data_IF_787227005274
#
_entry.id   IF_787227005274
#
_cell.length_a   1.000
_cell.length_b   1.000
_cell.length_c   1.000
_cell.angle_alpha   90.00
_cell.angle_beta   90.00
_cell.angle_gamma   90.00
#
_symmetry.space_group_name_H-M   'P 1'
#
loop_
_entity.id
_entity.type
_entity.pdbx_description
1 polymer ?
#
# COMPACT_ATOMS: atom_id res chain seq x y z
N UNK A 1 -43.90 -15.24 8.36
CA UNK A 1 -43.21 -14.89 10.29
C UNK A 1 -41.73 -15.94 9.65
N UNK A 2 -41.58 -17.26 9.38
CA UNK A 2 -40.42 -18.28 9.02
C UNK A 2 -39.18 -17.31 8.26
N UNK A 3 -39.67 -16.45 7.14
CA UNK A 3 -39.01 -16.16 6.15
C UNK A 3 -37.83 -15.25 6.73
N UNK A 4 -38.89 -14.32 7.65
CA UNK A 4 -38.25 -12.93 8.11
C UNK A 4 -36.91 -13.74 9.07
N UNK A 5 -37.25 -14.34 9.95
CA UNK A 5 -36.82 -14.83 11.45
C UNK A 5 -35.13 -15.63 10.95
N UNK A 6 -35.60 -16.49 9.49
CA UNK A 6 -34.38 -16.77 8.76
C UNK A 6 -33.53 -15.60 8.49
N UNK A 7 -34.22 -14.74 7.75
CA UNK A 7 -33.19 -13.67 7.00
C UNK A 7 -32.63 -13.02 8.24
N UNK A 8 -32.95 -12.43 9.35
CA UNK A 8 -32.56 -12.22 10.75
C UNK A 8 -31.56 -12.75 11.12
N UNK A 9 -31.61 -13.97 11.45
CA UNK A 9 -30.74 -15.15 11.88
C UNK A 9 -29.55 -15.27 10.60
N UNK A 10 -29.56 -14.93 9.42
CA UNK A 10 -28.59 -14.92 8.48
C UNK A 10 -27.95 -13.46 8.66
N UNK A 11 -28.45 -12.48 8.76
CA UNK A 11 -27.93 -11.35 8.83
C UNK A 11 -26.83 -11.06 10.25
N UNK A 12 -27.45 -11.54 11.35
CA UNK A 12 -26.64 -11.73 12.61
C UNK A 12 -25.91 -12.51 12.56
N UNK A 13 -26.15 -14.04 11.97
CA UNK A 13 -24.70 -14.85 11.81
C UNK A 13 -23.29 -14.16 11.31
N UNK A 14 -23.84 -13.69 9.96
CA UNK A 14 -22.82 -12.38 9.40
C UNK A 14 -22.37 -11.34 9.89
N UNK A 15 -22.79 -11.05 10.65
CA UNK A 15 -22.34 -10.08 11.50
C UNK A 15 -21.36 -10.38 12.92
N UNK A 16 -21.65 -11.40 12.84
CA UNK A 16 -20.81 -11.95 14.14
C UNK A 16 -19.56 -12.91 13.62
N UNK A 17 -19.49 -13.26 12.65
CA UNK A 17 -18.83 -13.49 11.55
C UNK A 17 -17.55 -12.93 11.54
N UNK A 18 -18.24 -11.87 10.62
CA UNK A 18 -17.33 -10.29 10.39
C UNK A 18 -16.69 -9.67 11.48
N UNK A 19 -17.19 -9.67 12.80
CA UNK A 19 -16.46 -9.14 13.87
C UNK A 19 -15.72 -10.21 14.63
N UNK A 20 -16.08 -11.41 14.49
CA UNK A 20 -14.76 -12.16 14.82
C UNK A 20 -13.61 -12.36 14.00
N UNK A 21 -13.89 -12.67 12.47
CA UNK A 21 -12.65 -11.73 12.20
C UNK A 21 -11.71 -10.88 11.92
N UNK A 22 -12.55 -9.34 12.28
CA UNK A 22 -11.73 -8.24 13.16
C UNK A 22 -11.23 -8.48 14.01
N UNK A 23 -11.66 -9.31 15.15
CA UNK A 23 -10.96 -9.77 16.61
C UNK A 23 -9.80 -10.50 16.25
N UNK A 24 -9.71 -11.63 15.72
CA UNK A 24 -8.61 -12.77 15.03
C UNK A 24 -7.76 -11.28 14.34
N UNK A 25 -8.07 -10.78 13.41
CA UNK A 25 -6.92 -9.94 12.53
C UNK A 25 -6.55 -9.04 13.92
N UNK A 26 -6.95 -8.64 14.68
CA UNK A 26 -6.54 -7.54 15.75
C UNK A 26 -5.35 -8.25 16.32
N UNK A 27 -6.09 -9.16 17.23
CA UNK A 27 -5.07 -10.39 17.73
C UNK A 27 -3.70 -10.87 17.14
N UNK A 28 -4.13 -11.19 15.89
CA UNK A 28 -2.63 -11.78 15.24
C UNK A 28 -1.66 -10.27 14.50
N UNK A 29 -2.36 -9.07 14.62
CA UNK A 29 -1.33 -8.50 14.51
C UNK A 29 -1.05 -7.64 15.59
N UNK A 30 -1.71 -7.45 16.46
CA UNK A 30 -0.83 -7.41 18.22
C UNK A 30 -0.06 -7.90 18.56
N UNK A 31 -0.06 -9.60 18.58
CA UNK A 31 0.96 -10.58 18.73
C UNK A 31 1.99 -10.27 17.44
N UNK A 32 2.38 -10.10 16.10
CA UNK A 32 2.90 -9.69 15.64
C UNK A 32 4.08 -8.48 15.85
N UNK A 33 3.42 -7.44 16.59
CA UNK A 33 3.92 -6.46 16.61
C UNK A 33 4.41 -6.43 18.17
N UNK A 34 3.91 -6.92 18.74
CA UNK A 34 4.54 -6.99 20.41
C UNK A 34 5.79 -8.46 20.64
N UNK A 35 5.33 -9.27 20.06
CA UNK A 35 6.56 -10.33 19.97
C UNK A 35 7.97 -9.78 19.81
N UNK A 36 8.75 -10.12 21.21
CA UNK A 36 10.14 -9.97 21.41
C UNK A 36 10.90 -10.72 20.35
N UNK A 37 11.15 -8.96 19.32
CA UNK A 37 12.41 -9.97 18.26
C UNK A 37 13.18 -10.51 18.82
N UNK A 38 13.31 -11.37 18.09
CA UNK A 38 15.10 -12.11 18.18
C UNK A 38 16.17 -11.54 16.75
N UNK A 39 16.41 -10.49 17.31
CA UNK A 39 17.39 -9.73 16.01
C UNK A 39 18.12 -10.28 15.46
N UNK A 40 18.81 -11.63 16.32
CA UNK A 40 20.40 -12.20 15.12
C UNK A 40 19.59 -12.97 14.32
N UNK A 41 18.45 -13.90 14.51
CA UNK A 41 17.77 -15.21 13.36
C UNK A 41 16.65 -14.44 12.51
N UNK A 42 16.01 -13.18 12.58
CA UNK A 42 15.15 -12.59 12.22
C UNK A 42 15.29 -11.55 11.45
N UNK A 43 16.96 -10.92 11.46
CA UNK A 43 17.34 -10.01 10.68
C UNK A 43 17.51 -10.89 8.89
N UNK A 44 18.01 -12.18 8.83
CA UNK A 44 18.13 -12.42 7.17
C UNK A 44 16.89 -12.95 7.15
N UNK A 45 15.88 -13.29 8.12
CA UNK A 45 14.40 -13.60 7.11
C UNK A 45 14.17 -12.09 6.78
N UNK A 46 14.04 -11.00 7.40
CA UNK A 46 13.47 -9.75 7.72
C UNK A 46 14.25 -9.33 6.06
N UNK A 47 15.76 -9.21 5.47
CA UNK A 47 16.21 -9.27 4.47
C UNK A 47 15.76 -9.90 3.23
N UNK A 48 15.45 -11.13 3.17
CA UNK A 48 15.01 -11.83 2.49
C UNK A 48 13.45 -11.52 1.75
N UNK A 49 12.79 -11.19 2.76
CA UNK A 49 11.44 -10.35 2.62
C UNK A 49 11.36 -9.01 2.58
N UNK A 50 12.16 -8.14 2.61
CA UNK A 50 12.33 -6.86 1.94
C UNK A 50 12.84 -6.90 0.19
N UNK A 51 13.61 -7.62 -0.02
CA UNK A 51 14.14 -8.11 -1.25
C UNK A 51 12.90 -8.63 -1.94
N UNK A 52 12.19 -9.21 -1.69
CA UNK A 52 10.82 -9.92 -2.08
C UNK A 52 9.70 -9.02 -2.62
N UNK A 53 9.63 -8.54 -1.46
CA UNK A 53 8.23 -7.41 -0.99
C UNK A 53 8.83 -6.00 -1.96
N UNK A 54 9.89 -5.19 -1.52
CA UNK A 54 10.45 -4.07 -1.66
C UNK A 54 11.27 -4.24 -3.22
N UNK A 55 12.57 -4.96 -3.28
CA UNK A 55 13.63 -4.63 -4.27
C UNK A 55 12.30 -5.64 -5.49
N UNK A 56 11.90 -6.22 -5.37
CA UNK A 56 10.96 -6.99 -6.81
C UNK A 56 9.64 -5.93 -7.09
N UNK A 57 9.08 -5.20 -6.18
CA UNK A 57 8.15 -4.58 -7.00
C UNK A 57 8.97 -2.96 -7.24
N UNK A 58 10.11 -2.59 -6.95
CA UNK A 58 10.66 -1.50 -7.78
C UNK A 58 10.00 -1.19 -9.27
N UNK A 59 10.43 -1.91 -10.12
CA UNK A 59 10.51 -1.93 -11.66
C UNK A 59 8.83 -1.26 -11.73
N UNK A 60 7.74 -2.12 -11.31
CA UNK A 60 6.65 -1.57 -11.52
C UNK A 60 6.53 -0.33 -11.20
N UNK A 61 6.58 0.01 -9.87
CA UNK A 61 6.40 1.43 -8.90
C UNK A 61 7.19 2.55 -9.89
N UNK A 62 8.77 2.20 -10.08
CA UNK A 62 9.39 3.18 -11.15
C UNK A 62 8.53 3.46 -12.37
N UNK A 63 8.11 2.52 -13.95
CA UNK A 63 7.79 2.48 -14.67
C UNK A 63 6.32 3.06 -14.99
N UNK A 64 5.20 2.81 -13.61
CA UNK A 64 4.35 3.41 -13.47
C UNK A 64 4.08 4.86 -12.64
N UNK A 65 5.07 4.68 -12.02
CA UNK A 65 5.31 6.54 -12.09
C UNK A 65 5.58 7.84 -12.85
N UNK A 66 6.81 6.78 -13.40
CA UNK A 66 6.99 7.74 -15.05
C UNK A 66 5.87 8.07 -15.66
N UNK A 67 5.53 6.78 -16.45
CA UNK A 67 3.89 7.40 -16.88
C UNK A 67 2.83 8.46 -16.42
N UNK A 68 2.75 8.30 -15.22
CA UNK A 68 1.44 8.57 -14.31
C UNK A 68 2.10 10.31 -14.63
N UNK A 69 3.45 10.62 -13.99
CA UNK A 69 3.91 11.31 -14.17
C UNK A 69 3.56 12.23 -15.07
N UNK A 70 4.26 11.65 -16.63
CA UNK A 70 4.09 12.44 -17.64
C UNK A 70 2.38 12.36 -18.07
N UNK A 71 1.59 11.54 -17.90
CA UNK A 71 -0.21 11.70 -18.31
C UNK A 71 -0.34 12.95 -17.50
N UNK A 72 0.18 12.82 -15.83
CA UNK A 72 -0.56 14.06 -15.00
C UNK A 72 0.03 15.76 -15.54
N UNK A 73 1.21 15.69 -16.25
CA UNK A 73 1.85 16.47 -17.06
C UNK A 73 1.19 17.22 -17.89
N UNK A 74 0.83 16.32 -19.20
CA UNK A 74 0.44 16.67 -20.47
C UNK A 74 -1.00 16.94 -19.65
N UNK A 75 -2.29 16.57 -19.28
CA UNK A 75 -3.46 17.14 -18.71
C UNK A 75 -3.34 18.08 -18.12
N UNK A 76 -2.91 18.55 -16.71
CA UNK A 76 -2.61 19.68 -16.26
C UNK A 76 -1.76 20.78 -17.50
N UNK A 77 -1.05 20.53 -18.09
CA UNK A 77 -0.52 21.41 -19.22
C UNK A 77 -1.50 21.70 -20.25
N UNK A 78 -2.70 20.75 -20.38
CA UNK A 78 -3.84 21.45 -21.34
C UNK A 78 -5.03 22.27 -20.19
N UNK A 79 -5.09 21.86 -19.34
CA UNK A 79 -5.84 22.79 -18.59
C UNK A 79 -5.58 23.91 -17.87
N UNK A 80 -3.89 24.05 -17.58
CA UNK A 80 -3.34 25.07 -17.53
C UNK A 80 -3.54 26.18 -18.63
N UNK A 81 -2.84 25.65 -19.76
CA UNK A 81 -2.98 26.37 -20.94
C UNK A 81 -4.32 27.16 -21.67
N UNK A 82 -5.58 26.82 -20.78
CA UNK A 82 -6.72 27.91 -21.26
C UNK A 82 -6.63 28.64 -20.29
N UNK A 83 -5.95 28.61 -19.18
CA UNK A 83 -5.94 30.02 -18.24
C UNK A 83 -4.45 30.49 -18.52
N UNK A 84 -3.66 30.51 -19.53
CA UNK A 84 -2.50 31.22 -19.74
C UNK A 84 -1.49 30.97 -18.57
N UNK A 85 -1.64 29.93 -17.68
CA UNK A 85 -1.05 29.56 -16.05
C UNK A 85 -0.30 28.52 -16.75
N UNK A 86 0.49 27.79 -17.86
CA UNK A 86 1.59 26.94 -17.79
C UNK A 86 2.56 26.87 -16.74
N UNK A 87 3.04 27.99 -16.71
CA UNK A 87 4.35 28.22 -15.59
C UNK A 87 3.81 27.52 -14.54
N UNK A 88 2.88 27.16 -14.32
CA UNK A 88 2.44 26.67 -12.54
C UNK A 88 1.80 25.17 -12.89
N UNK A 89 2.59 24.44 -13.83
CA UNK A 89 2.94 22.82 -14.31
C UNK A 89 3.42 22.22 -13.02
N UNK A 90 5.05 22.90 -12.68
CA UNK A 90 5.62 22.04 -11.64
C UNK A 90 5.16 22.01 -10.13
N UNK A 91 4.18 22.96 -10.08
CA UNK A 91 3.65 22.74 -8.59
C UNK A 91 2.65 22.03 -9.21
N UNK A 92 1.57 21.98 -10.05
CA UNK A 92 0.55 20.77 -10.03
C UNK A 92 0.95 19.88 -9.45
N UNK A 93 1.97 19.30 -10.42
CA UNK A 93 2.32 17.98 -10.63
C UNK A 93 3.06 17.58 -9.47
N UNK A 94 3.97 18.13 -8.64
CA UNK A 94 4.70 17.98 -7.16
C UNK A 94 3.11 18.09 -6.36
N UNK A 95 2.33 18.70 -6.31
CA UNK A 95 1.98 19.03 -5.03
C UNK A 95 0.65 17.87 -5.12
N UNK A 96 -0.11 17.45 -6.59
CA UNK A 96 -0.94 16.08 -6.90
C UNK A 96 0.18 14.81 -6.76
N UNK A 97 1.31 14.45 -7.17
CA UNK A 97 1.97 13.85 -6.49
C UNK A 97 2.57 13.14 -5.59
N UNK A 98 2.44 14.46 -4.41
CA UNK A 98 2.86 14.26 -2.88
C UNK A 98 1.41 13.65 -1.94
N UNK A 99 0.74 14.69 -2.29
CA UNK A 99 -0.45 14.85 -1.33
C UNK A 99 -1.11 13.59 -1.71
N UNK A 100 -1.70 12.73 -2.98
CA UNK A 100 -2.80 12.39 -3.45
C UNK A 100 -2.01 10.86 -4.31
N UNK A 101 -1.84 11.43 -5.21
CA UNK A 101 -1.20 10.34 -6.30
C UNK A 101 -0.08 9.54 -5.75
N UNK A 102 1.09 9.90 -5.32
CA UNK A 102 2.02 9.30 -4.52
C UNK A 102 1.80 7.96 -3.73
N UNK A 103 1.31 8.28 -2.56
CA UNK A 103 0.87 7.55 -1.55
C UNK A 103 -0.36 6.33 -1.87
N UNK A 104 -1.24 7.04 -2.96
CA UNK A 104 -2.28 6.19 -3.31
C UNK A 104 -2.05 5.09 -4.01
N UNK A 105 -1.16 5.51 -4.92
CA UNK A 105 -1.18 4.48 -6.12
C UNK A 105 -0.02 3.63 -6.39
N UNK A 106 0.39 3.70 -5.25
CA UNK A 106 1.87 3.00 -4.26
C UNK A 106 1.27 1.73 -4.01
N UNK A 107 0.29 2.23 -3.06
CA UNK A 107 -0.24 1.28 -2.21
C UNK A 107 -1.52 0.43 -3.09
N UNK A 108 -1.85 0.77 -4.40
CA UNK A 108 -2.74 -0.04 -5.01
C UNK A 108 -1.84 -0.81 -5.34
N UNK A 109 -0.45 -0.39 -6.70
CA UNK A 109 0.72 -1.72 -7.16
C UNK A 109 0.66 -2.34 -5.96
N UNK A 110 1.34 -2.26 -4.97
CA UNK A 110 1.77 -2.38 -4.38
C UNK A 110 0.92 -3.99 -3.48
N UNK A 111 0.02 -3.65 -3.17
CA UNK A 111 -1.35 -4.41 -3.06
C UNK A 111 -1.79 -5.79 -3.86
N UNK A 112 -1.96 -5.45 -5.04
CA UNK A 112 -1.77 -5.92 -6.23
C UNK A 112 -0.36 -6.93 -6.53
N UNK A 113 0.49 -6.56 -6.14
CA UNK A 113 1.72 -7.36 -6.37
C UNK A 113 2.28 -7.93 -4.70
N UNK A 114 2.73 -7.16 -4.04
CA UNK A 114 3.40 -7.61 -2.99
C UNK A 114 2.47 -8.36 -1.82
N UNK A 115 1.00 -7.55 -1.62
CA UNK A 115 0.02 -8.13 -0.98
C UNK A 115 -0.65 -9.62 -1.36
N UNK A 116 -0.69 -9.36 -2.92
CA UNK A 116 -1.22 -10.94 -3.28
C UNK A 116 -0.12 -11.75 -2.66
N UNK A 117 1.24 -11.54 -3.68
CA UNK A 117 2.29 -12.66 -2.87
C UNK A 117 2.36 -12.95 -1.63
N UNK A 118 2.27 -12.22 -0.95
CA UNK A 118 1.99 -12.23 0.88
C UNK A 118 0.91 -13.47 0.99
N UNK A 119 0.58 -13.22 0.26
CA UNK A 119 -0.94 -14.02 0.77
C UNK A 119 -0.96 -15.23 -0.05
N UNK A 120 -0.38 -15.69 -1.23
CA UNK A 120 -0.56 -17.29 -1.50
C UNK A 120 0.68 -17.71 -0.93
N UNK A 121 2.03 -16.67 -0.76
CA UNK A 121 2.99 -17.51 0.27
C UNK A 121 2.46 -18.17 1.68
N UNK A 122 1.55 -17.28 2.35
CA UNK A 122 1.59 -17.93 3.75
C UNK A 122 0.16 -19.00 3.50
N UNK A 123 -0.41 -18.71 2.60
CA UNK A 123 -2.02 -19.96 1.95
C UNK A 123 -1.02 -21.11 1.72
N UNK A 124 0.05 -20.88 1.36
CA UNK A 124 0.77 -22.09 0.38
C UNK A 124 1.65 -22.81 2.02
N UNK A 125 2.16 -21.72 2.78
CA UNK A 125 2.58 -22.56 3.61
C UNK A 125 1.72 -23.22 4.26
N UNK A 126 0.65 -22.75 4.81
CA UNK A 126 -0.88 -23.68 5.49
C UNK A 126 -1.36 -24.60 4.83
N UNK A 127 -1.07 -24.85 3.31
CA UNK A 127 -1.68 -25.99 2.66
C UNK A 127 -0.54 -26.94 2.19
N UNK A 128 0.54 -26.78 2.45
CA UNK A 128 2.24 -27.46 2.69
C UNK A 128 2.23 -27.95 4.49
N UNK A 129 1.60 -27.80 5.17
CA UNK A 129 1.32 -27.70 6.53
C UNK A 129 2.77 -27.78 7.49
N UNK A 130 3.34 -26.46 6.72
CA UNK A 130 4.49 -25.71 7.02
C UNK A 130 4.21 -25.27 8.13
N UNK A 131 3.16 -24.42 8.43
CA UNK A 131 2.67 -23.78 9.99
C UNK A 131 2.29 -24.80 10.74
N UNK A 132 1.70 -25.53 10.68
CA UNK A 132 1.60 -27.08 11.94
C UNK A 132 2.42 -27.52 12.07
N UNK A 133 3.84 -27.72 11.19
CA UNK A 133 5.10 -28.29 11.67
C UNK A 133 5.72 -27.17 12.75
N UNK A 134 5.37 -26.28 12.28
CA UNK A 134 6.23 -24.91 13.42
C UNK A 134 5.40 -25.14 14.78
N UNK A 135 4.10 -25.17 14.37
CA UNK A 135 3.27 -25.15 15.91
C UNK A 135 4.07 -26.59 16.74
N UNK A 136 3.96 -28.16 16.29
CA UNK A 136 4.44 -29.12 16.30
C UNK A 136 6.37 -29.09 17.54
N UNK A 137 6.56 -28.24 16.84
CA UNK A 137 8.33 -27.71 16.58
C UNK A 137 8.18 -26.31 18.50
N UNK A 138 6.72 -26.40 18.92
CA UNK A 138 6.75 -25.17 19.99
C UNK A 138 7.41 -23.65 19.38
N UNK A 139 7.07 -23.63 18.13
CA UNK A 139 7.77 -22.47 17.36
C UNK A 139 6.38 -21.60 16.66
N UNK A 140 6.07 -20.57 17.75
CA UNK A 140 4.99 -19.11 17.59
C UNK A 140 5.39 -19.03 15.71
N UNK A 141 4.21 -19.45 14.98
CA UNK A 141 4.48 -19.34 13.48
C UNK A 141 4.06 -17.40 12.96
N UNK A 142 3.35 -17.04 14.00
CA UNK A 142 2.58 -15.37 14.17
C UNK A 142 4.47 -14.81 14.38
N UNK A 143 5.31 -15.22 15.07
CA UNK A 143 6.62 -14.55 15.01
C UNK A 143 7.97 -15.02 13.92
N UNK A 144 7.41 -16.41 13.69
CA UNK A 144 8.52 -16.40 13.03
C UNK A 144 8.12 -16.39 11.37
N UNK A 145 7.08 -15.89 11.25
CA UNK A 145 6.22 -16.03 9.62
C UNK A 145 6.08 -14.92 9.40
N UNK A 146 4.64 -14.38 10.27
CA UNK A 146 4.47 -13.31 10.28
C UNK A 146 4.84 -12.06 10.50
N UNK A 147 5.77 -11.98 11.38
CA UNK A 147 6.08 -10.65 11.67
C UNK A 147 7.17 -9.91 10.59
N UNK A 148 8.30 -10.90 10.56
CA UNK A 148 9.27 -10.52 9.57
C UNK A 148 8.80 -9.95 8.19
N UNK A 149 7.23 -10.60 7.38
CA UNK A 149 7.05 -9.81 6.63
C UNK A 149 5.99 -8.76 7.08
N UNK A 150 5.59 -8.61 7.92
CA UNK A 150 4.76 -7.16 8.12
C UNK A 150 5.67 -6.00 8.25
N UNK A 151 6.63 -6.56 9.12
CA UNK A 151 7.76 -5.17 9.06
C UNK A 151 8.19 -5.42 7.97
N UNK A 152 8.72 -6.31 6.83
CA UNK A 152 8.89 -6.03 5.26
C UNK A 152 8.17 -4.60 4.90
N UNK A 153 6.84 -5.36 4.64
CA UNK A 153 6.05 -4.51 3.89
C UNK A 153 5.86 -3.19 4.41
N UNK A 154 5.71 -2.93 6.22
CA UNK A 154 5.94 -1.25 6.66
C UNK A 154 7.17 -0.95 6.33
N UNK A 155 8.28 -1.26 6.31
CA UNK A 155 9.78 -0.32 5.50
C UNK A 155 9.45 -0.29 4.18
N UNK A 156 8.87 -1.14 3.14
CA UNK A 156 9.39 -1.00 2.20
C UNK A 156 7.93 -0.10 1.07
N UNK A 157 7.00 -0.42 1.56
CA UNK A 157 5.94 0.39 1.01
C UNK A 157 6.21 2.30 0.55
N UNK A 158 6.51 3.12 2.10
CA UNK A 158 6.71 4.42 2.50
C UNK A 158 7.46 4.61 1.26
N UNK A 159 9.34 3.67 1.08
CA UNK A 159 10.48 3.83 0.27
C UNK A 159 9.92 3.93 -0.77
N UNK A 160 9.25 3.18 -1.49
CA UNK A 160 8.60 2.78 -3.02
C UNK A 160 7.23 4.11 -3.19
N UNK A 161 7.04 4.79 -2.37
CA UNK A 161 5.92 5.79 -2.64
C UNK A 161 6.60 6.77 -2.64
N UNK A 162 7.78 7.39 -1.73
CA UNK A 162 9.40 8.09 -2.42
C UNK A 162 9.34 8.31 -3.59
N UNK A 163 9.87 6.90 -3.78
CA UNK A 163 10.81 6.77 -5.23
C UNK A 163 9.31 6.54 -6.40
N UNK A 164 7.93 6.19 -6.39
CA UNK A 164 7.06 6.77 -7.04
C UNK A 164 6.72 8.09 -7.28
N UNK A 165 6.89 8.97 -6.47
CA UNK A 165 7.06 10.78 -6.37
C UNK A 165 8.15 11.11 -7.08
N UNK A 166 9.15 10.49 -6.80
CA UNK A 166 10.68 11.30 -7.01
C UNK A 166 10.74 11.32 -8.71
N UNK A 167 10.15 9.90 -9.39
CA UNK A 167 9.98 9.22 -10.99
C UNK A 167 9.00 9.88 -11.65
N UNK A 168 7.93 10.41 -11.16
CA UNK A 168 7.09 10.87 -10.96
C UNK A 168 7.18 12.17 -11.50
N UNK A 169 7.63 13.02 -10.88
CA UNK A 169 8.21 14.40 -10.73
C UNK A 169 9.31 14.23 -12.30
N UNK A 170 10.00 13.55 -12.40
CA UNK A 170 10.98 13.33 -13.24
C UNK A 170 10.35 13.22 -15.02
N UNK A 171 9.09 12.39 -14.33
CA UNK A 171 8.09 11.60 -15.86
C UNK A 171 7.58 13.22 -15.96
N UNK A 172 7.03 14.32 -15.20
CA UNK A 172 6.26 15.20 -15.05
C UNK A 172 7.43 16.49 -16.00
N UNK A 173 8.61 16.25 -15.63
CA UNK A 173 9.29 17.28 -16.54
C UNK A 173 9.81 17.28 -17.71
N UNK A 174 10.02 15.66 -17.87
CA UNK A 174 10.21 15.40 -19.27
C UNK A 174 9.08 16.00 -20.29
N UNK A 175 7.58 15.82 -19.88
CA UNK A 175 6.53 16.25 -20.47
C UNK A 175 6.50 17.79 -20.70
N UNK A 176 6.51 18.14 -19.42
CA UNK A 176 6.46 19.20 -19.32
C UNK A 176 7.27 20.50 -20.01
N UNK A 177 8.63 20.15 -19.58
CA UNK A 177 10.43 21.01 -20.07
C UNK A 177 10.28 20.64 -21.66
N UNK A 178 10.96 19.07 -21.68
CA UNK A 178 11.25 18.63 -23.22
C UNK A 178 10.42 18.68 -24.00
N UNK A 179 9.15 18.38 -24.30
CA UNK A 179 8.11 18.14 -24.87
C UNK A 179 7.09 19.79 -25.05
N UNK A 180 6.92 20.32 -24.03
CA UNK A 180 5.81 20.97 -24.24
C UNK A 180 6.70 22.36 -24.17
N UNK A 181 7.75 22.69 -23.88
CA UNK A 181 8.55 23.86 -23.99
C UNK A 181 8.48 24.70 -22.90
N UNK A 182 7.99 24.25 -22.03
CA UNK A 182 8.21 25.08 -20.72
C UNK A 182 9.39 25.63 -20.41
N UNK A 183 10.22 27.08 -19.50
CA UNK A 183 11.08 26.88 -19.47
C UNK A 183 11.69 25.99 -17.60
N UNK A 184 13.03 25.32 -17.93
CA UNK A 184 12.93 24.37 -17.03
C UNK A 184 13.52 25.12 -15.55
N UNK A 185 13.74 25.81 -15.43
CA UNK A 185 14.45 26.94 -14.69
C UNK A 185 13.00 27.52 -13.57
N UNK A 186 12.04 27.59 -14.73
CA UNK A 186 10.71 27.98 -13.85
C UNK A 186 9.72 26.95 -13.52
N UNK A 187 10.07 25.86 -14.34
CA UNK A 187 9.16 24.38 -13.82
C UNK A 187 9.79 24.28 -12.09
N UNK A 188 10.68 24.00 -12.53
CA UNK A 188 11.34 23.84 -10.85
C UNK A 188 11.67 24.77 -9.67
N UNK A 189 11.49 26.08 -9.87
CA UNK A 189 11.24 27.17 -9.48
C UNK A 189 10.14 27.16 -8.44
N UNK A 190 8.83 27.16 -9.58
CA UNK A 190 7.52 26.96 -9.18
C UNK A 190 7.56 26.04 -8.06
N UNK A 191 8.11 24.91 -8.57
CA UNK A 191 7.98 23.66 -7.57
C UNK A 191 8.18 23.72 -6.60
N UNK A 192 9.39 24.39 -6.26
CA UNK A 192 10.20 24.61 -5.37
C UNK A 192 9.52 25.68 -4.07
N UNK A 193 9.15 26.73 -4.71
CA UNK A 193 7.90 27.89 -4.04
C UNK A 193 6.83 27.50 -3.33
N UNK A 194 6.67 26.30 -3.42
CA UNK A 194 5.30 25.88 -3.38
C UNK A 194 5.45 24.71 -2.11
N UNK A 195 6.02 23.84 -2.48
CA UNK A 195 5.98 22.55 -2.37
C UNK A 195 6.77 23.04 -0.97
N UNK A 196 5.97 22.64 0.39
CA UNK A 196 6.62 23.06 2.30
C UNK A 196 7.00 21.47 2.21
N UNK A 197 8.45 21.17 2.37
CA UNK A 197 8.99 20.11 3.08
C UNK A 197 8.38 18.95 4.29
N UNK A 198 8.17 20.41 5.10
CA UNK A 198 7.91 20.06 6.97
C UNK A 198 6.44 19.07 6.45
N UNK A 199 5.29 20.05 5.87
CA UNK A 199 4.08 19.69 5.69
C UNK A 199 3.88 18.68 4.29
N UNK A 200 4.22 18.65 2.97
CA UNK A 200 3.86 18.15 2.40
C UNK A 200 4.71 16.63 2.15
N UNK A 201 6.07 16.71 2.46
CA UNK A 201 6.55 15.37 2.62
C UNK A 201 6.63 14.51 3.73
N UNK A 202 6.19 15.48 4.75
CA UNK A 202 5.83 14.24 6.05
C UNK A 202 4.70 13.67 6.00
N UNK A 203 3.37 14.82 5.56
CA UNK A 203 2.00 14.08 4.87
C UNK A 203 1.88 12.96 3.62
N UNK A 204 3.02 13.03 2.70
CA UNK A 204 3.04 11.68 2.14
C UNK A 204 3.64 10.53 2.97
N UNK A 205 4.77 10.73 3.83
CA UNK A 205 5.37 9.78 4.29
C UNK A 205 4.06 8.97 5.55
N UNK A 206 3.18 10.21 6.02
CA UNK A 206 2.42 9.50 7.39
C UNK A 206 1.23 8.89 6.57
N UNK A 207 0.40 8.93 5.22
CA UNK A 207 -0.28 8.93 4.53
C UNK A 207 0.39 7.32 4.16
N UNK A 208 1.49 6.90 3.54
CA UNK A 208 1.96 5.88 2.92
C UNK A 208 2.57 4.74 4.31
N UNK A 209 2.77 5.26 5.54
CA UNK A 209 2.63 4.72 6.77
C UNK A 209 1.47 3.85 6.47
N UNK A 210 0.35 4.52 7.04
CA UNK A 210 -1.01 4.42 7.04
C UNK A 210 -1.32 2.76 6.28
N UNK A 211 -1.01 3.35 5.08
CA UNK A 211 -1.56 2.35 4.18
C UNK A 211 -0.47 1.50 4.43
N UNK A 212 0.63 1.57 4.91
CA UNK A 212 1.81 0.02 4.67
C UNK A 212 1.09 -1.08 5.81
N UNK A 213 0.25 -0.32 6.78
CA UNK A 213 -0.11 -1.44 7.83
C UNK A 213 -1.57 -1.45 7.57
N UNK A 214 -2.01 -0.77 7.06
CA UNK A 214 -3.64 -1.55 6.22
C UNK A 214 -2.99 -2.87 5.18
N UNK A 215 -2.52 -2.57 4.33
CA UNK A 215 -2.37 -3.35 2.95
C UNK A 215 -1.69 -4.29 3.35
N UNK A 216 -0.62 -4.23 4.52
CA UNK A 216 0.36 -5.59 4.81
C UNK A 216 -0.41 -6.66 6.04
N UNK A 217 -1.42 -5.58 6.69
CA UNK A 217 -1.99 -6.41 7.58
C UNK A 217 -3.35 -7.36 7.01
N UNK A 218 -3.75 -7.03 5.99
CA UNK A 218 -4.95 -7.58 5.12
C UNK A 218 -4.27 -8.08 4.30
N UNK A 219 -2.95 -8.52 4.18
CA UNK A 219 -2.74 -9.59 3.07
C UNK A 219 -2.02 -10.45 4.34
N UNK A 220 -1.60 -10.18 5.38
CA UNK A 220 -1.05 -11.24 5.94
C UNK A 220 -2.21 -12.24 7.08
N UNK A 221 -3.18 -11.60 7.13
CA UNK A 221 -4.36 -12.02 7.49
C UNK A 221 -5.58 -12.99 6.57
N UNK A 222 -5.36 -12.37 5.43
CA UNK A 222 -5.92 -13.31 4.52
C UNK A 222 -5.72 -14.51 4.06
N UNK A 223 -3.87 -14.43 3.74
CA UNK A 223 -3.04 -15.49 3.89
C UNK A 223 -3.34 -16.22 4.80
N UNK A 224 -3.17 -15.94 6.07
CA UNK A 224 -3.28 -17.15 7.46
C UNK A 224 -4.61 -17.62 7.51
N UNK A 225 -5.98 -16.93 7.19
CA UNK A 225 -7.53 -17.08 6.87
C UNK A 225 -7.48 -18.40 5.86
N UNK A 226 -6.73 -18.22 4.95
CA UNK A 226 -7.06 -18.84 3.62
C UNK A 226 -7.45 -20.43 3.90
N UNK A 227 -8.50 -20.92 3.43
CA UNK A 227 -8.53 -22.47 3.47
C UNK A 227 -7.22 -23.21 2.43
N UNK A 228 -6.64 -24.63 3.25
CA UNK A 228 -5.40 -24.93 2.81
C UNK A 228 -5.63 -25.68 1.23
N UNK A 229 -6.25 -24.75 0.22
CA UNK A 229 -6.54 -25.43 -1.46
C UNK A 229 -6.21 -24.35 -2.22
N UNK A 230 -5.62 -24.92 -3.28
CA UNK A 230 -5.40 -24.32 -4.32
C UNK A 230 -6.38 -22.89 -4.88
N UNK A 231 -7.75 -23.34 -4.37
CA UNK A 231 -9.10 -22.63 -5.10
C UNK A 231 -8.82 -21.60 -3.79
N UNK A 232 -8.95 -22.32 -2.01
CA UNK A 232 -8.92 -21.33 -1.13
C UNK A 232 -8.16 -20.39 -0.64
N UNK A 233 -6.46 -20.16 -1.97
CA UNK A 233 -5.58 -19.25 -1.84
C UNK A 233 -5.96 -18.42 -3.34
N UNK A 234 -6.42 -18.75 -4.16
CA UNK A 234 -6.91 -18.25 -5.37
C UNK A 234 -7.95 -16.70 -4.90
N UNK A 235 -8.70 -17.61 -4.21
CA UNK A 235 -10.13 -16.70 -3.53
C UNK A 235 -9.76 -15.77 -2.61
N UNK A 236 -8.26 -16.00 -1.49
CA UNK A 236 -7.76 -14.99 -0.94
C UNK A 236 -6.99 -14.22 -1.52
N UNK A 237 -6.02 -14.37 -2.34
CA UNK A 237 -5.33 -13.26 -3.19
C UNK A 237 -6.49 -12.30 -3.53
N UNK A 238 -7.41 -12.60 -4.51
CA UNK A 238 -8.00 -11.75 -4.93
C UNK A 238 -9.04 -11.17 -4.14
N UNK A 239 -9.37 -11.46 -2.60
CA UNK A 239 -9.84 -10.83 -2.08
C UNK A 239 -8.73 -9.71 -1.04
N UNK A 240 -7.55 -10.15 -0.90
CA UNK A 240 -6.76 -9.19 -0.43
C UNK A 240 -6.97 -7.53 -1.18
N UNK A 241 -6.09 -8.43 -2.61
CA UNK A 241 -6.48 -7.07 -3.17
C UNK A 241 -7.23 -5.81 -3.75
N UNK A 242 -8.88 -6.78 -3.59
CA UNK A 242 -9.86 -5.95 -3.29
C UNK A 242 -10.37 -4.98 -1.98
N UNK A 243 -9.98 -5.77 -1.16
CA UNK A 243 -10.46 -5.24 0.33
C UNK A 243 -9.30 -4.21 0.69
N UNK A 244 -7.89 -4.89 0.29
CA UNK A 244 -6.90 -3.65 0.35
C UNK A 244 -6.91 -2.23 -0.32
N UNK A 245 -7.60 -2.35 -1.77
CA UNK A 245 -7.64 -1.18 -2.15
C UNK A 245 -8.78 -0.35 -1.94
N UNK A 246 -10.02 -1.18 -1.28
CA UNK A 246 -11.14 -0.61 -1.05
C UNK A 246 -10.71 0.66 0.72
N UNK A 247 -9.55 -0.72 1.30
CA UNK A 247 -9.50 0.33 2.21
C UNK A 247 -8.39 1.38 1.79
N UNK A 248 -7.84 1.41 1.79
CA UNK A 248 -6.62 2.63 0.83
C UNK A 248 -7.63 3.86 0.49
N UNK A 249 -8.30 3.48 -0.47
CA UNK A 249 -9.31 4.91 -1.10
C UNK A 249 -9.91 4.67 0.20
N UNK A 250 -10.84 4.88 1.02
CA UNK A 250 -11.12 5.02 2.17
C UNK A 250 -10.72 5.48 3.03
N UNK A 251 -9.77 5.01 3.38
CA UNK A 251 -8.53 5.82 4.30
C UNK A 251 -7.94 6.94 3.94
N UNK A 252 -7.92 6.55 2.67
CA UNK A 252 -6.95 8.49 2.05
C UNK A 252 -8.34 9.34 2.39
N UNK A 253 -9.40 9.21 1.64
CA UNK A 253 -10.21 10.58 1.98
C UNK A 253 -10.13 10.80 3.40
N UNK A 254 -10.07 9.92 4.39
CA UNK A 254 -10.34 10.60 6.06
C UNK A 254 -8.68 11.10 6.42
N UNK A 255 -7.68 10.64 5.85
CA UNK A 255 -6.34 11.26 5.71
C UNK A 255 -6.45 12.69 5.84
N UNK A 256 -6.61 12.72 4.21
CA UNK A 256 -6.77 14.03 3.31
C UNK A 256 -7.78 15.07 3.96
N UNK A 257 -9.02 14.52 4.26
CA UNK A 257 -9.94 15.46 5.45
C UNK A 257 -9.43 15.84 6.15
N UNK A 258 -8.28 15.01 7.40
CA UNK A 258 -7.91 15.79 8.45
C UNK A 258 -6.54 16.51 8.70
N UNK A 259 -5.89 15.72 7.47
CA UNK A 259 -4.64 16.76 7.28
C UNK A 259 -4.60 17.97 6.57
N UNK A 260 -5.60 18.14 5.52
CA UNK A 260 -5.64 18.90 4.50
C UNK A 260 -7.19 19.94 4.62
N UNK A 261 -8.35 19.47 5.87
CA UNK A 261 -9.82 19.89 6.17
C UNK A 261 -9.38 21.12 6.91
N UNK A 262 -9.09 21.79 7.38
CA UNK A 262 -8.90 23.16 8.45
C UNK A 262 -8.28 24.39 7.78
#
# INVERSE_FOLDING_TARGET
MLILTRVLAAIGRRTIEITASFGRAGFMLFRAIIGKPEPAKQWALLRQQLYSVGVQSLLIIVVSGLFIGMVLALQGYLVLSTFSAEGSLGMMVALSLLRELGPVVTALLFAGRAGSALTAEIGLMKATEQISSLEMMAVDPLRRVIAPRFWAGFISMPLLSLIFVAVGILGGAMVGVDWKGIDGGFFWSSMQSVVEWQKDLLNCFLKSVAFAITVTWIALFNGYDAIPTSEGISRATTRTVVHASLAVLGLDFVLTALMFGN
#
